data_IF_752832521079
#
_entry.id   IF_752832521079
#
_cell.length_a   1.000
_cell.length_b   1.000
_cell.length_c   1.000
_cell.angle_alpha   90.00
_cell.angle_beta   90.00
_cell.angle_gamma   90.00
#
_symmetry.space_group_name_H-M   'P 1'
#
loop_
_entity.id
_entity.type
_entity.pdbx_description
1 polymer ?
#
# COMPACT_ATOMS: atom_id res chain seq x y z
N UNK A 1 10.44 -2.31 10.99
CA UNK A 1 10.12 -1.62 10.15
C UNK A 1 9.18 -2.29 9.18
N UNK A 2 7.84 -2.80 8.87
CA UNK A 2 6.99 -3.40 8.23
C UNK A 2 7.04 -3.15 7.37
N UNK A 3 7.38 -3.71 6.00
CA UNK A 3 6.98 -3.32 4.49
C UNK A 3 6.09 -4.78 3.99
N UNK A 4 5.07 -3.75 3.39
CA UNK A 4 4.08 -4.81 2.53
C UNK A 4 4.08 -4.49 1.23
N UNK A 5 3.11 -5.54 0.14
CA UNK A 5 3.10 -5.09 -1.36
C UNK A 5 1.84 -5.07 -1.64
N UNK A 6 1.44 -3.99 -1.92
CA UNK A 6 -0.37 -4.01 -2.46
C UNK A 6 -0.08 -4.41 -3.94
N UNK A 7 -0.90 -5.26 -4.08
CA UNK A 7 -0.48 -5.92 -6.15
C UNK A 7 -2.26 -5.23 -6.56
N UNK A 8 -2.69 -4.52 -7.50
CA UNK A 8 -3.74 -4.62 -8.09
C UNK A 8 -3.76 -4.37 -9.46
N UNK A 9 -4.91 -3.97 -9.95
CA UNK A 9 -4.60 -3.47 -11.34
C UNK A 9 -4.88 -2.25 -11.63
N UNK A 10 -4.17 -1.44 -12.58
CA UNK A 10 -4.31 0.38 -12.61
C UNK A 10 -5.07 0.61 -14.50
N UNK A 11 -5.69 1.28 -14.61
CA UNK A 11 -5.95 1.65 -15.72
C UNK A 11 -5.05 2.20 -16.63
N UNK A 12 -4.80 2.13 -18.16
CA UNK A 12 -3.34 2.68 -18.93
C UNK A 12 -3.19 4.05 -18.53
N UNK A 13 -3.74 5.22 -18.30
CA UNK A 13 -3.70 6.30 -18.37
C UNK A 13 -4.04 6.97 -17.20
N UNK A 14 -4.00 6.13 -15.69
CA UNK A 14 -4.70 6.59 -14.53
C UNK A 14 -3.24 7.00 -13.35
N UNK A 15 -1.69 6.77 -14.40
CA UNK A 15 -0.57 7.03 -13.09
C UNK A 15 -1.15 8.21 -12.45
N UNK A 16 -1.17 9.27 -13.29
CA UNK A 16 -0.71 10.48 -12.82
C UNK A 16 -1.71 11.32 -11.68
N UNK A 17 -3.18 10.28 -11.98
CA UNK A 17 -4.44 10.56 -10.95
C UNK A 17 -4.27 10.01 -9.48
N UNK A 18 -3.64 8.40 -9.45
CA UNK A 18 -3.39 7.90 -8.87
C UNK A 18 -2.08 8.56 -7.83
N UNK A 19 -1.45 8.83 -8.14
CA UNK A 19 0.10 9.69 -7.96
C UNK A 19 -0.81 10.85 -6.85
N UNK A 20 -2.17 11.66 -7.99
CA UNK A 20 -2.15 12.77 -7.38
C UNK A 20 -3.13 12.44 -6.23
N UNK A 21 -3.89 11.51 -6.03
CA UNK A 21 -4.84 11.30 -4.94
C UNK A 21 -4.15 10.85 -3.49
N UNK A 22 -2.89 10.08 -4.05
CA UNK A 22 -1.97 9.47 -2.50
C UNK A 22 -1.16 10.85 -2.41
N UNK A 23 -0.76 11.84 -2.86
CA UNK A 23 0.07 13.22 -2.45
C UNK A 23 -0.71 14.35 -1.71
N UNK A 24 -2.14 14.05 -2.24
CA UNK A 24 -3.13 15.02 -1.45
C UNK A 24 -3.45 14.04 -0.18
N UNK A 25 -3.59 13.24 -0.17
CA UNK A 25 -3.71 12.14 1.34
C UNK A 25 -2.19 12.66 2.04
N UNK A 26 -1.44 12.33 1.61
CA UNK A 26 -0.11 12.40 2.29
C UNK A 26 -0.03 13.44 3.11
N UNK A 27 -0.65 14.76 2.69
CA UNK A 27 -0.79 15.84 3.83
C UNK A 27 -1.27 15.78 4.52
N UNK A 28 -2.59 14.76 4.85
CA UNK A 28 -3.61 14.80 5.70
C UNK A 28 -3.14 14.11 6.93
N UNK A 29 -3.53 13.96 8.11
CA UNK A 29 -3.32 13.14 9.64
C UNK A 29 -3.27 11.75 9.01
N UNK A 30 -3.62 11.03 7.97
CA UNK A 30 -3.92 9.76 7.66
C UNK A 30 -2.55 8.46 7.65
N UNK A 31 -1.81 9.11 7.02
CA UNK A 31 -0.27 8.68 7.18
C UNK A 31 0.07 8.20 8.38
N UNK A 32 0.10 9.80 9.48
CA UNK A 32 0.92 9.21 10.77
C UNK A 32 -0.30 8.03 11.42
N UNK A 33 -1.75 8.84 11.08
CA UNK A 33 -2.86 7.36 11.94
C UNK A 33 -2.69 6.17 11.49
N UNK A 34 -1.96 5.93 10.47
CA UNK A 34 -1.52 4.78 9.72
C UNK A 34 -0.43 3.87 9.87
N UNK A 35 0.40 4.68 10.86
CA UNK A 35 1.73 4.82 10.94
C UNK A 35 3.03 4.10 9.70
N UNK A 36 2.33 5.03 8.87
CA UNK A 36 3.55 5.07 7.24
C UNK A 36 4.65 5.92 7.82
N UNK A 37 5.62 5.19 6.97
CA UNK A 37 6.51 5.79 7.23
C UNK A 37 7.54 5.80 5.59
N UNK A 38 6.76 4.95 4.84
CA UNK A 38 7.24 5.08 3.33
C UNK A 38 6.22 4.54 2.35
N UNK A 39 5.86 5.41 1.21
CA UNK A 39 5.22 4.99 0.20
C UNK A 39 5.58 5.29 -1.18
N UNK A 40 5.86 3.83 -1.99
CA UNK A 40 6.41 3.84 -3.21
C UNK A 40 5.06 3.33 -4.33
N UNK A 41 4.97 4.51 -5.28
CA UNK A 41 4.05 3.53 -6.33
C UNK A 41 4.91 3.08 -7.49
N UNK A 42 4.70 1.64 -8.34
CA UNK A 42 4.96 1.18 -9.37
C UNK A 42 3.99 0.48 -10.26
N UNK A 43 4.32 1.17 -11.40
CA UNK A 43 3.53 0.17 -12.38
C UNK A 43 4.16 -0.58 -13.59
N UNK A 44 3.42 -1.68 -14.09
CA UNK A 44 3.99 -2.29 -15.12
C UNK A 44 2.93 -2.84 -16.09
N UNK A 45 2.71 -2.23 -16.90
CA UNK A 45 1.43 -2.38 -18.06
C UNK A 45 0.30 -2.06 -16.90
N UNK A 46 -0.87 -3.12 -16.76
CA UNK A 46 -1.81 -3.02 -16.07
C UNK A 46 -1.32 -2.96 -14.82
N UNK A 47 -0.21 -3.64 -14.00
CA UNK A 47 -0.40 -4.14 -12.97
C UNK A 47 0.50 -2.81 -12.08
N UNK A 48 -0.13 -2.73 -11.08
CA UNK A 48 -0.07 -1.85 -9.85
C UNK A 48 0.74 -2.49 -8.83
N UNK A 49 1.61 -1.55 -8.19
CA UNK A 49 2.88 -2.33 -6.84
C UNK A 49 2.60 -0.94 -5.54
N UNK A 50 2.32 -1.32 -4.70
CA UNK A 50 2.07 -0.50 -3.85
C UNK A 50 3.04 -0.99 -2.50
N UNK A 51 4.35 -0.34 -2.54
CA UNK A 51 5.25 -0.28 -1.67
C UNK A 51 4.78 0.37 -0.40
N UNK A 52 4.90 -0.22 0.80
CA UNK A 52 4.40 0.80 1.75
C UNK A 52 5.21 -0.34 2.94
N UNK A 53 6.10 0.85 3.84
CA UNK A 53 6.76 0.79 5.08
C UNK A 53 6.00 1.45 6.38
N UNK A 54 5.46 0.84 7.32
CA UNK A 54 4.63 1.35 8.26
C UNK A 54 5.54 0.72 9.53
N UNK A 55 5.12 1.20 10.57
CA UNK A 55 5.20 0.56 12.16
C UNK A 55 4.78 -0.70 12.28
N UNK A 56 3.41 -0.64 12.28
CA UNK A 56 2.85 -1.92 12.29
C UNK A 56 2.74 -2.80 11.10
N UNK A 57 2.38 -4.07 11.62
CA UNK A 57 2.20 -4.98 10.22
C UNK A 57 1.10 -4.38 9.38
N UNK A 58 1.12 -4.72 8.31
CA UNK A 58 0.10 -4.26 6.53
C UNK A 58 -1.42 -4.03 7.50
N UNK A 59 -1.48 -5.41 7.38
CA UNK A 59 -2.91 -5.37 7.68
C UNK A 59 -3.85 -4.27 8.99
N UNK A 60 -2.66 -4.44 10.03
CA UNK A 60 -2.72 -3.57 11.79
C UNK A 60 -2.97 -2.30 11.48
N UNK A 61 -2.28 -1.63 10.34
CA UNK A 61 -2.08 -0.39 9.75
C UNK A 61 -3.74 0.30 8.83
N UNK A 62 -3.72 -1.17 8.43
CA UNK A 62 -4.98 -1.22 7.37
C UNK A 62 -6.24 -1.00 8.58
N UNK A 63 -6.74 -1.67 9.55
CA UNK A 63 -7.16 -1.84 10.70
C UNK A 63 -6.97 -0.29 10.99
N UNK A 64 -6.07 0.57 11.88
CA UNK A 64 -6.23 1.36 12.28
C UNK A 64 -7.06 2.79 11.30
N UNK A 65 -6.77 2.65 10.42
CA UNK A 65 -6.99 3.59 9.37
C UNK A 65 -8.11 3.58 8.79
N UNK A 66 -8.89 2.45 8.60
CA UNK A 66 -9.80 2.16 7.72
C UNK A 66 -11.21 2.75 7.94
N UNK A 67 -11.27 3.19 9.27
CA UNK A 67 -12.54 3.89 9.39
C UNK A 67 -12.74 5.36 9.09
N UNK A 68 -11.50 5.69 8.98
CA UNK A 68 -10.89 7.79 9.15
C UNK A 68 -11.70 7.89 7.88
N UNK A 69 -11.99 9.34 7.91
CA UNK A 69 -12.93 9.79 6.80
C UNK A 69 -11.76 9.94 5.27
N UNK A 70 -10.60 10.38 5.96
CA UNK A 70 -9.87 10.63 4.88
C UNK A 70 -9.47 9.36 3.76
N UNK A 71 -9.23 8.02 4.70
CA UNK A 71 -9.24 6.90 4.45
C UNK A 71 -10.39 6.23 3.24
N UNK A 72 -11.69 6.43 3.83
CA UNK A 72 -12.32 6.15 3.20
C UNK A 72 -12.44 7.00 1.64
N UNK A 73 -11.90 8.72 1.78
CA UNK A 73 -12.13 9.00 0.66
C UNK A 73 -11.05 8.88 -0.72
N UNK A 74 -10.18 8.43 0.01
CA UNK A 74 -9.13 8.07 -0.32
C UNK A 74 -9.86 6.97 -1.76
N UNK A 75 -10.18 5.79 -0.60
CA UNK A 75 -10.68 4.75 -1.58
C UNK A 75 -11.89 4.80 -2.56
N UNK A 76 -12.71 5.79 -2.26
CA UNK A 76 -13.57 6.11 -3.28
C UNK A 76 -12.94 6.97 -4.81
N UNK A 77 -12.03 7.67 -4.49
CA UNK A 77 -11.24 8.68 -5.48
C UNK A 77 -10.93 7.47 -6.67
N UNK A 78 -9.80 6.58 -5.72
CA UNK A 78 -9.27 5.25 -6.13
C UNK A 78 -10.23 4.25 -7.31
N UNK A 79 -11.10 4.10 -6.89
CA UNK A 79 -12.05 3.21 -7.13
C UNK A 79 -11.97 3.06 -8.47
N UNK A 80 -12.42 4.44 -9.64
CA UNK A 80 -12.26 4.15 -10.71
C UNK A 80 -11.09 4.41 -11.50
N UNK A 81 -10.11 3.53 -10.97
CA UNK A 81 -8.91 4.24 -11.68
C UNK A 81 -8.15 2.16 -11.49
N UNK A 82 -8.38 2.19 -10.18
CA UNK A 82 -7.86 0.81 -9.36
C UNK A 82 -8.48 -0.27 -9.01
N UNK A 83 -8.24 -1.73 -9.65
CA UNK A 83 -9.12 -2.36 -9.58
C UNK A 83 -8.17 -3.99 -8.50
N UNK A 84 -9.05 -4.90 -8.20
CA UNK A 84 -8.48 -5.90 -7.56
C UNK A 84 -8.15 -7.05 -9.20
N UNK A 85 -6.96 -7.52 -8.19
CA UNK A 85 -5.93 -7.88 -9.33
C UNK A 85 -6.68 -9.23 -8.73
N UNK A 86 -7.59 -9.68 -7.33
CA UNK A 86 -7.46 -11.40 -7.81
C UNK A 86 -9.04 -11.20 -7.44
N UNK A 87 -10.15 -12.15 -7.70
CA UNK A 87 -11.20 -12.66 -8.00
C UNK A 87 -11.86 -12.26 -6.37
N UNK A 88 -11.39 -12.69 -5.58
CA UNK A 88 -11.83 -13.08 -4.39
C UNK A 88 -11.47 -12.00 -3.25
N UNK A 89 -10.85 -10.84 -3.89
CA UNK A 89 -10.54 -9.44 -2.91
C UNK A 89 -11.85 -9.00 -2.27
N UNK A 90 -11.89 -8.86 -1.54
CA UNK A 90 -12.93 -8.26 -0.78
C UNK A 90 -12.68 -7.11 0.64
N UNK A 91 -11.15 -6.53 0.58
CA UNK A 91 -10.50 -5.49 0.82
C UNK A 91 -9.13 -5.23 0.53
N UNK A 92 -8.41 -4.29 1.69
CA UNK A 92 -6.88 -3.91 0.97
C UNK A 92 -6.56 -4.70 1.50
N UNK A 93 -6.53 -5.95 2.76
CA UNK A 93 -5.36 -7.04 3.58
C UNK A 93 -5.13 -8.24 2.05
N UNK A 94 -6.56 -8.04 1.25
CA UNK A 94 -6.76 -9.26 0.29
C UNK A 94 -5.48 -9.24 -0.95
N UNK A 95 -4.89 -7.76 -1.09
CA UNK A 95 -4.26 -7.20 -2.01
C UNK A 95 -3.03 -7.67 -1.60
N UNK A 96 -2.37 -7.99 -0.05
CA UNK A 96 -1.42 -7.88 0.28
C UNK A 96 -0.15 -8.88 -0.47
N UNK A 97 0.81 -9.07 -0.78
CA UNK A 97 1.79 -10.24 -1.68
C UNK A 97 2.43 -10.36 -0.06
N UNK A 98 2.51 -11.56 -0.30
CA UNK A 98 3.00 -12.27 0.93
C UNK A 98 4.66 -12.37 0.47
N UNK A 99 5.25 -11.92 1.06
CA UNK A 99 7.03 -12.15 1.34
C UNK A 99 6.84 -13.48 1.23
N UNK A 100 8.13 -14.57 0.79
CA UNK A 100 8.31 -16.04 0.99
C UNK A 100 10.07 -16.09 1.14
N UNK A 101 10.71 -15.07 1.15
CA UNK A 101 12.12 -14.67 1.16
C UNK A 101 12.43 -13.74 1.42
N UNK A 102 13.50 -13.70 1.98
CA UNK A 102 14.02 -11.88 2.79
C UNK A 102 15.52 -12.33 3.20
N UNK A 103 16.44 -11.58 2.33
CA UNK A 103 17.68 -11.48 2.90
C UNK A 103 18.46 -9.92 3.13
N UNK A 104 19.17 -10.15 3.83
CA UNK A 104 19.54 -8.27 4.04
C UNK A 104 21.25 -9.20 4.28
N UNK A 105 22.52 -8.43 3.57
CA UNK A 105 23.75 -8.60 4.45
C UNK A 105 23.35 -8.23 5.22
N UNK A 106 23.73 -9.37 6.59
CA UNK A 106 23.90 -9.06 8.18
C UNK A 106 24.95 -8.65 8.61
N UNK A 107 24.78 -7.89 8.88
CA UNK A 107 26.02 -7.34 9.54
C UNK A 107 26.32 -8.37 10.70
N UNK A 108 26.61 -9.15 10.93
CA UNK A 108 26.46 -9.59 11.26
C UNK A 108 25.50 -10.75 11.71
N UNK A 109 25.18 -10.68 10.66
CA UNK A 109 24.57 -10.97 11.39
C UNK A 109 23.66 -11.46 11.34
N UNK A 110 22.96 -11.39 11.21
CA UNK A 110 22.43 -11.81 10.48
C UNK A 110 21.07 -11.95 11.27
N UNK A 111 21.29 -11.22 10.90
CA UNK A 111 20.51 -11.26 11.76
C UNK A 111 20.40 -11.08 11.94
N UNK A 112 20.85 -11.12 11.99
CA UNK A 112 20.91 -10.71 12.18
C UNK A 112 20.12 -10.53 12.70
N UNK A 113 19.82 -10.63 12.92
CA UNK A 113 19.13 -10.63 13.75
C UNK A 113 18.66 -10.51 13.45
#
# INVERSE_FOLDING_TARGET
>A
MNRSLIIAKILPDAQDEVAHVFAESDQTELPAIAGVRRRSLYRLGDLYVHLLETELPGPDAVRNAKNHPEFVRVSDRLAPYISPYLPTWRGPEDAQARCFYDWTPSSGGPNAD
#
